data_IF_849066949210
#
_entry.id   IF_849066949210
#
_cell.length_a   1.000
_cell.length_b   1.000
_cell.length_c   1.000
_cell.angle_alpha   90.00
_cell.angle_beta   90.00
_cell.angle_gamma   90.00
#
_symmetry.space_group_name_H-M   'P 1'
#
loop_
_entity.id
_entity.type
_entity.pdbx_description
1 polymer ?
#
# COMPACT_ATOMS: atom_id res chain seq x y z
N UNK A 1 11.38 -24.05 7.05
CA UNK A 1 11.58 -22.91 7.72
C UNK A 1 11.37 -23.18 8.69
N UNK A 2 12.12 -22.48 10.14
CA UNK A 2 11.53 -22.52 11.03
C UNK A 2 10.41 -22.04 11.55
N UNK A 3 9.80 -22.74 12.49
CA UNK A 3 7.69 -22.35 12.53
C UNK A 3 8.15 -21.20 13.34
N UNK A 4 7.70 -19.89 12.45
CA UNK A 4 7.40 -19.24 13.37
C UNK A 4 5.74 -18.90 14.07
N UNK A 5 5.60 -18.30 15.22
CA UNK A 5 4.15 -18.04 15.70
C UNK A 5 3.28 -17.71 14.70
N UNK A 6 2.31 -17.70 14.62
CA UNK A 6 0.80 -17.26 13.65
C UNK A 6 -0.20 -16.54 14.60
N UNK A 7 -0.55 -15.62 14.23
CA UNK A 7 -1.56 -14.89 14.64
C UNK A 7 -3.13 -14.68 13.89
N UNK A 8 -3.93 -15.32 13.97
CA UNK A 8 -5.40 -15.10 13.60
C UNK A 8 -6.16 -13.77 13.28
N UNK A 9 -5.90 -12.97 12.25
CA UNK A 9 -6.59 -11.17 11.99
C UNK A 9 -8.36 -11.79 11.73
N UNK A 10 -8.94 -10.83 12.68
CA UNK A 10 -10.34 -11.25 12.28
C UNK A 10 -10.81 -10.02 10.97
N UNK A 11 -11.98 -10.10 10.89
CA UNK A 11 -12.87 -9.64 9.34
C UNK A 11 -13.27 -8.25 10.38
N UNK A 12 -12.28 -6.97 9.71
CA UNK A 12 -12.78 -5.77 10.21
C UNK A 12 -14.04 -5.23 9.41
N UNK A 13 -14.22 -5.61 8.12
CA UNK A 13 -14.97 -5.30 7.24
C UNK A 13 -15.65 -5.52 5.86
N UNK A 14 -16.59 -6.01 6.04
CA UNK A 14 -17.30 -6.52 4.53
C UNK A 14 -17.39 -6.33 3.64
N UNK A 15 -17.05 -6.53 2.08
CA UNK A 15 -17.00 -5.55 1.00
C UNK A 15 -18.98 -5.72 1.14
N UNK A 16 -19.86 -5.08 0.03
CA UNK A 16 -21.23 -5.10 -0.21
C UNK A 16 -21.23 -5.38 -1.37
N UNK A 17 -20.29 -5.31 -2.37
CA UNK A 17 -20.83 -6.00 -3.81
C UNK A 17 -19.47 -6.54 -3.84
N UNK A 18 -19.14 -7.49 -5.15
CA UNK A 18 -18.20 -8.03 -5.83
C UNK A 18 -16.91 -7.26 -6.32
N UNK A 19 -17.31 -5.48 -6.77
CA UNK A 19 -16.82 -5.00 -7.34
C UNK A 19 -15.92 -4.21 -6.08
N UNK A 20 -16.08 -4.21 -4.97
CA UNK A 20 -15.43 -3.48 -3.68
C UNK A 20 -14.60 -4.69 -3.26
N UNK A 21 -14.56 -5.96 -3.87
CA UNK A 21 -13.65 -7.40 -3.09
C UNK A 21 -12.57 -7.14 -4.02
N UNK A 22 -12.51 -5.91 -5.33
CA UNK A 22 -11.83 -6.40 -6.60
C UNK A 22 -10.27 -6.41 -6.25
N UNK A 23 -9.87 -5.04 -6.06
CA UNK A 23 -8.33 -4.55 -5.59
C UNK A 23 -8.44 -3.52 -4.45
N UNK A 24 -8.84 -3.78 -3.20
CA UNK A 24 -8.72 -2.81 -2.40
C UNK A 24 -7.14 -3.01 -1.72
N UNK A 25 -6.56 -1.47 -1.76
CA UNK A 25 -5.63 -1.37 -1.89
C UNK A 25 -4.70 0.48 -1.20
N UNK A 26 -3.36 -0.15 -0.12
CA UNK A 26 -2.92 1.48 0.76
C UNK A 26 -3.77 1.97 1.61
N UNK A 27 -4.25 0.68 2.77
CA UNK A 27 -5.21 1.48 3.49
C UNK A 27 -4.60 2.88 4.55
N UNK A 28 -5.07 3.89 4.98
CA UNK A 28 -4.49 5.03 5.36
C UNK A 28 -5.66 5.45 6.68
N UNK A 29 -4.95 5.92 7.17
CA UNK A 29 -5.69 6.99 8.47
C UNK A 29 -5.79 8.51 7.45
N UNK A 30 -6.93 9.58 7.64
CA UNK A 30 -7.24 9.99 7.61
C UNK A 30 -8.57 10.75 8.20
N UNK A 31 -7.99 12.12 8.71
CA UNK A 31 -9.02 13.21 9.40
C UNK A 31 -9.67 14.04 8.40
N UNK A 32 -11.54 13.70 7.94
CA UNK A 32 -11.85 14.39 7.26
C UNK A 32 -13.55 15.18 7.84
N UNK A 33 -14.02 15.48 7.32
CA UNK A 33 -15.40 16.00 7.70
C UNK A 33 -16.04 15.97 9.24
N UNK A 34 -14.77 16.14 10.05
CA UNK A 34 -14.91 16.52 12.02
C UNK A 34 -14.73 15.02 11.86
N UNK A 35 -14.60 13.57 11.89
CA UNK A 35 -14.28 12.55 12.17
C UNK A 35 -12.82 11.93 11.35
N UNK A 36 -12.68 10.82 12.02
CA UNK A 36 -11.55 10.15 11.52
C UNK A 36 -11.50 8.52 10.84
N UNK A 37 -11.31 8.55 10.05
CA UNK A 37 -11.31 7.74 8.87
C UNK A 37 -10.55 6.22 8.53
N UNK A 38 -10.88 5.08 8.79
CA UNK A 38 -10.00 4.52 7.56
C UNK A 38 -9.95 4.67 6.20
N UNK A 39 -9.12 5.11 5.20
CA UNK A 39 -9.35 5.22 3.56
C UNK A 39 -8.58 4.43 3.44
N UNK A 40 -8.99 3.45 2.13
CA UNK A 40 -8.28 2.69 1.24
C UNK A 40 -8.30 3.22 -0.23
N UNK A 41 -7.99 2.52 -1.43
CA UNK A 41 -8.33 2.66 -2.93
C UNK A 41 -8.93 1.40 -3.03
N UNK A 42 -9.85 1.21 -4.34
CA UNK A 42 -9.93 0.01 -4.55
C UNK A 42 -9.55 -0.07 -6.13
N UNK A 43 -8.34 0.06 -6.41
CA UNK A 43 -7.66 0.23 -7.49
C UNK A 43 -8.55 -0.17 -8.92
N UNK A 44 -9.37 -0.72 -9.07
CA UNK A 44 -9.62 -1.23 -10.01
C UNK A 44 -11.23 -1.75 -9.55
N UNK A 45 -12.55 -2.26 -10.42
CA UNK A 45 -14.14 -2.64 -9.78
C UNK A 45 -14.05 -4.02 -10.80
N UNK A 46 -13.55 -4.35 -11.27
CA UNK A 46 -13.24 -5.49 -12.28
C UNK A 46 -11.96 -6.17 -12.98
N UNK A 47 -12.40 -7.13 -13.54
CA UNK A 47 -11.04 -7.52 -14.65
C UNK A 47 -10.30 -6.74 -15.85
N UNK A 48 -11.30 -5.20 -16.20
CA UNK A 48 -11.48 -4.95 -17.70
C UNK A 48 -11.74 -3.77 -17.23
N UNK A 49 -11.80 -3.39 -15.83
CA UNK A 49 -11.88 -1.89 -15.69
C UNK A 49 -10.97 -0.65 -15.61
N UNK A 50 -11.06 0.18 -16.30
CA UNK A 50 -10.26 1.56 -16.10
C UNK A 50 -10.65 2.36 -15.17
N UNK A 51 -11.29 2.13 -14.54
CA UNK A 51 -11.82 2.89 -13.19
C UNK A 51 -12.00 2.05 -11.75
N UNK A 52 -11.90 2.63 -10.97
CA UNK A 52 -11.92 2.50 -9.09
C UNK A 52 -12.36 3.45 -8.16
N UNK A 53 -12.46 2.87 -7.05
CA UNK A 53 -13.20 3.97 -6.05
C UNK A 53 -12.65 4.07 -5.25
N UNK A 54 -12.09 5.24 -4.36
CA UNK A 54 -12.26 5.17 -3.40
C UNK A 54 -12.46 5.27 -2.12
N UNK A 55 -12.58 4.46 -1.06
CA UNK A 55 -13.44 4.14 0.42
C UNK A 55 -13.08 4.65 1.49
N UNK A 56 -14.09 5.21 2.73
CA UNK A 56 -13.38 5.72 3.95
C UNK A 56 -14.61 4.79 4.35
N UNK A 57 -14.35 4.10 5.66
CA UNK A 57 -14.93 3.85 6.78
C UNK A 57 -14.56 4.22 8.16
N UNK A 58 -15.60 4.87 8.75
CA UNK A 58 -15.82 4.74 10.49
C UNK A 58 -16.13 4.19 11.40
N UNK A 59 -14.67 3.60 11.82
CA UNK A 59 -15.05 1.97 12.70
C UNK A 59 -15.74 2.58 14.10
N UNK A 60 -15.79 3.66 14.60
CA UNK A 60 -16.84 3.98 15.50
C UNK A 60 -18.36 3.40 15.05
N UNK A 61 -18.87 3.71 13.94
CA UNK A 61 -20.23 3.44 13.71
C UNK A 61 -20.65 2.87 12.81
N UNK A 62 -19.60 2.52 12.08
CA UNK A 62 -19.57 1.45 10.88
C UNK A 62 -19.94 2.18 9.43
N UNK A 63 -20.18 3.35 9.35
CA UNK A 63 -20.41 4.61 8.47
C UNK A 63 -19.25 4.17 7.38
N UNK A 64 -20.00 3.64 6.00
CA UNK A 64 -19.20 3.40 5.31
C UNK A 64 -19.17 4.49 3.67
N UNK A 65 -18.24 5.04 2.99
CA UNK A 65 -18.60 5.95 1.88
C UNK A 65 -18.01 5.68 1.02
N UNK A 66 -18.34 5.11 -0.62
CA UNK A 66 -17.58 4.91 -1.25
C UNK A 66 -17.38 6.19 -2.01
N UNK A 67 -16.54 6.65 -2.63
CA UNK A 67 -15.93 7.86 -3.93
C UNK A 67 -15.84 7.31 -5.32
N UNK A 68 -16.26 7.14 -5.83
CA UNK A 68 -16.18 6.54 -7.61
C UNK A 68 -15.18 7.56 -8.29
N UNK A 69 -14.16 6.68 -8.85
CA UNK A 69 -12.85 7.52 -9.26
C UNK A 69 -13.11 7.62 -11.13
N UNK A 70 -13.03 8.16 -12.02
CA UNK A 70 -13.02 7.71 -13.78
C UNK A 70 -12.18 6.99 -14.27
N UNK A 71 -11.08 6.91 -12.93
CA UNK A 71 -9.28 6.27 -13.57
C UNK A 71 -9.12 5.26 -12.41
N UNK A 72 -8.19 4.37 -12.34
CA UNK A 72 -7.59 3.44 -11.30
C UNK A 72 -6.82 4.61 -10.09
N UNK A 73 -7.28 4.52 -9.29
CA UNK A 73 -6.42 5.52 -8.17
C UNK A 73 -5.59 3.78 -7.21
N UNK A 74 -4.47 4.44 -7.73
CA UNK A 74 -3.24 3.66 -7.17
C UNK A 74 -2.30 3.98 -5.38
N UNK A 75 -2.86 4.73 -5.42
CA UNK A 75 -3.01 5.13 -4.25
C UNK A 75 -3.70 6.23 -3.63
N UNK A 76 -4.05 6.90 -2.25
CA UNK A 76 -4.65 8.04 -1.63
C UNK A 76 -3.59 8.03 -0.16
N UNK A 77 -3.42 9.49 -0.06
CA UNK A 77 -2.38 10.46 0.99
C UNK A 77 -3.36 11.37 1.34
N UNK A 78 -3.33 11.12 2.93
CA UNK A 78 -3.74 12.14 3.71
C UNK A 78 -3.17 13.48 3.85
N UNK A 79 -3.51 15.02 3.48
CA UNK A 79 -3.11 16.35 3.14
C UNK A 79 -3.00 16.82 4.22
N UNK A 80 -2.55 18.02 5.00
CA UNK A 80 -2.76 19.44 5.70
C UNK A 80 -3.99 20.06 5.50
N UNK A 81 -4.31 19.97 4.41
CA UNK A 81 -5.64 20.83 3.80
C UNK A 81 -7.21 19.85 4.85
N UNK A 82 -8.00 20.68 4.59
CA UNK A 82 -9.16 19.97 5.59
C UNK A 82 -9.55 19.56 3.99
N UNK A 83 -10.11 18.05 4.60
CA UNK A 83 -11.42 16.99 3.66
C UNK A 83 -10.71 17.31 2.10
N UNK A 84 -9.01 17.07 1.86
CA UNK A 84 -8.39 16.78 0.91
C UNK A 84 -7.21 15.66 1.09
N UNK A 85 -7.05 14.84 -0.07
CA UNK A 85 -6.23 13.88 -0.16
C UNK A 85 -5.52 14.14 -1.66
N UNK A 86 -4.69 13.60 -1.28
CA UNK A 86 -3.20 13.34 -2.71
C UNK A 86 -3.73 12.11 -3.04
N UNK A 87 -4.09 11.62 -4.46
CA UNK A 87 -4.54 10.31 -5.34
C UNK A 87 -3.28 10.41 -6.38
N UNK A 88 -3.10 9.50 -6.43
CA UNK A 88 -2.36 8.66 -7.96
C UNK A 88 -3.21 7.92 -8.75
N UNK A 89 -3.52 8.98 -9.72
CA UNK A 89 -4.79 8.44 -10.65
C UNK A 89 -4.22 8.25 -12.44
N UNK A 90 -4.11 6.70 -12.42
CA UNK A 90 -4.00 6.48 -13.91
C UNK A 90 -2.43 7.26 -14.10
N UNK A 91 -2.49 8.03 -14.50
CA UNK A 91 -1.04 8.40 -15.13
C UNK A 91 -0.71 10.01 -14.26
N UNK A 92 -2.15 10.49 -13.39
CA UNK A 92 -1.73 11.45 -12.64
C UNK A 92 -2.31 11.53 -11.51
N UNK A 93 -1.97 13.27 -10.69
CA UNK A 93 -1.45 12.98 -9.22
C UNK A 93 -2.69 14.51 -9.15
N UNK A 94 -3.60 14.33 -8.10
CA UNK A 94 -4.70 15.03 -8.22
C UNK A 94 -5.20 15.41 -7.30
N UNK A 95 -5.25 16.50 -6.69
CA UNK A 95 -6.10 16.46 -5.29
C UNK A 95 -7.73 16.15 -5.41
N UNK A 96 -7.43 15.16 -4.87
CA UNK A 96 -9.36 15.25 -4.43
C UNK A 96 -10.19 15.80 -2.99
N UNK A 97 -11.30 16.34 -3.51
CA UNK A 97 -11.97 16.59 -2.32
C UNK A 97 -13.34 15.67 -1.75
N UNK A 98 -12.85 15.53 -0.61
CA UNK A 98 -13.99 13.94 -0.10
C UNK A 98 -15.40 14.35 0.08
N UNK A 99 -15.79 15.61 -0.09
CA UNK A 99 -17.09 16.38 0.27
C UNK A 99 -18.06 15.91 -0.79
N UNK A 100 -17.21 16.55 -1.93
CA UNK A 100 -18.24 16.39 -3.54
C UNK A 100 -17.52 15.88 -4.76
N UNK A 101 -16.02 15.17 -3.64
CA UNK A 101 -15.64 13.65 -4.93
C UNK A 101 -15.34 14.53 -6.38
N UNK A 102 -14.95 15.94 -5.91
CA UNK A 102 -13.87 16.62 -6.98
C UNK A 102 -12.66 16.61 -7.09
N UNK A 103 -11.90 16.96 -8.24
CA UNK A 103 -10.90 16.38 -8.77
C UNK A 103 -9.60 17.88 -9.06
N UNK A 104 -9.10 18.29 -8.45
CA UNK A 104 -8.04 19.83 -9.04
C UNK A 104 -6.61 18.69 -9.77
N UNK A 105 -6.29 18.51 -11.05
CA UNK A 105 -5.07 18.01 -11.47
C UNK A 105 -4.20 18.68 -10.96
N UNK A 106 -2.60 18.19 -9.83
CA UNK A 106 -1.73 19.08 -10.37
C UNK A 106 -0.43 18.71 -10.97
N UNK A 107 -0.42 16.93 -11.74
CA UNK A 107 0.90 16.46 -12.93
C UNK A 107 0.56 15.18 -13.15
N UNK A 108 1.43 15.10 -14.48
CA UNK A 108 0.91 13.77 -14.84
C UNK A 108 2.52 13.52 -15.59
N UNK A 109 2.85 11.90 -15.12
CA UNK A 109 3.70 11.31 -15.41
C UNK A 109 3.91 11.42 -16.75
N UNK A 110 5.46 11.66 -16.90
CA UNK A 110 6.86 11.67 -18.26
C UNK A 110 5.79 9.94 -18.85
N UNK A 111 5.09 9.32 -18.38
CA UNK A 111 5.19 8.04 -19.57
C UNK A 111 4.13 8.12 -20.24
N UNK A 112 4.15 7.94 -21.43
CA UNK A 112 3.28 7.56 -22.48
C UNK A 112 3.07 6.28 -22.82
N UNK A 113 3.37 5.22 -21.80
CA UNK A 113 3.12 3.51 -22.53
C UNK A 113 1.73 3.51 -21.77
N UNK A 114 0.69 3.06 -22.60
CA UNK A 114 -0.29 2.61 -21.90
C UNK A 114 -0.53 1.35 -20.99
N UNK A 115 0.48 0.47 -20.82
CA UNK A 115 0.28 -0.33 -20.78
C UNK A 115 1.08 -0.20 -18.76
N UNK A 116 0.56 0.89 -18.39
CA UNK A 116 1.31 1.24 -17.07
C UNK A 116 0.72 2.31 -16.43
N UNK A 117 0.68 2.10 -15.09
CA UNK A 117 -0.91 2.76 -14.57
C UNK A 117 0.44 2.79 -13.03
N UNK A 118 0.21 3.98 -12.45
CA UNK A 118 0.06 4.38 -11.26
C UNK A 118 -0.31 3.45 -10.24
N UNK A 119 0.76 2.80 -8.98
CA UNK A 119 0.56 1.85 -8.10
C UNK A 119 0.78 2.79 -6.83
N UNK A 120 1.21 1.54 -6.07
CA UNK A 120 1.55 2.06 -4.50
C UNK A 120 2.78 2.91 -4.29
N UNK A 121 2.64 4.00 -3.39
CA UNK A 121 2.94 5.36 -2.78
C UNK A 121 3.01 5.36 -1.71
N UNK A 122 4.41 6.34 -1.29
CA UNK A 122 4.64 6.51 0.00
C UNK A 122 5.13 7.63 0.23
N UNK A 123 4.46 8.34 1.31
CA UNK A 123 5.07 10.08 1.58
C UNK A 123 6.52 10.02 2.30
N UNK A 124 7.08 10.99 1.51
CA UNK A 124 8.45 11.27 2.52
C UNK A 124 8.66 12.04 3.63
N UNK A 125 9.33 11.50 4.67
CA UNK A 125 9.45 12.38 5.90
C UNK A 125 9.43 13.38 5.66
N UNK A 126 8.66 14.19 6.47
CA UNK A 126 8.10 15.61 6.03
C UNK A 126 7.15 16.25 5.15
N UNK A 127 6.73 15.04 4.50
CA UNK A 127 5.74 15.33 3.71
C UNK A 127 5.57 16.22 2.48
N UNK A 128 6.66 17.29 2.02
CA UNK A 128 7.48 17.78 0.96
C UNK A 128 6.79 17.24 -0.16
N UNK A 129 7.31 15.88 -0.15
CA UNK A 129 7.34 15.08 -1.53
C UNK A 129 6.31 13.96 -1.13
N UNK A 130 6.71 12.68 -2.14
CA UNK A 130 6.04 11.50 -2.38
C UNK A 130 6.91 10.79 -2.96
N UNK A 131 6.78 9.49 -2.85
CA UNK A 131 7.25 8.54 -3.77
C UNK A 131 6.17 7.45 -4.51
N UNK A 132 6.35 7.58 -5.60
CA UNK A 132 5.26 6.59 -5.73
C UNK A 132 5.74 5.52 -7.29
N UNK A 133 5.14 4.83 -7.44
CA UNK A 133 5.65 3.61 -8.52
C UNK A 133 4.46 3.35 -9.27
N UNK A 134 4.87 2.62 -10.41
CA UNK A 134 3.70 2.60 -11.45
C UNK A 134 3.97 0.65 -11.50
N UNK A 135 2.86 -0.05 -12.44
CA UNK A 135 3.10 -0.92 -12.83
C UNK A 135 2.45 -1.51 -13.90
N UNK A 136 3.25 -2.21 -14.43
CA UNK A 136 3.05 -3.03 -16.28
C UNK A 136 1.52 -3.85 -15.50
N UNK A 137 0.33 -3.32 -16.28
CA UNK A 137 -1.10 -4.24 -16.16
C UNK A 137 -0.58 -5.63 -16.58
N UNK A 138 0.27 -5.66 -17.63
CA UNK A 138 0.42 -7.56 -17.65
C UNK A 138 1.16 -8.01 -16.89
N UNK A 139 1.38 -7.10 -15.90
CA UNK A 139 2.42 -8.01 -15.18
C UNK A 139 3.97 -8.79 -15.80
N UNK A 140 4.15 -7.99 -16.65
CA UNK A 140 4.99 -8.94 -17.35
C UNK A 140 6.42 -8.66 -18.36
N UNK A 141 6.60 -7.13 -18.51
CA UNK A 141 7.35 -6.66 -18.44
C UNK A 141 8.14 -5.68 -17.78
N UNK A 142 8.97 -5.32 -17.34
CA UNK A 142 9.63 -4.05 -17.06
C UNK A 142 9.85 -2.93 -17.26
N UNK A 143 8.28 -2.14 -17.76
CA UNK A 143 7.96 -0.56 -17.93
C UNK A 143 7.88 0.17 -16.74
N UNK A 144 7.68 -0.47 -16.08
CA UNK A 144 7.25 0.65 -15.05
C UNK A 144 8.70 0.99 -14.13
N UNK A 145 8.17 2.41 -13.60
CA UNK A 145 10.00 2.60 -12.95
C UNK A 145 8.91 3.61 -11.31
N UNK A 146 9.70 3.79 -10.65
CA UNK A 146 9.63 4.58 -9.50
C UNK A 146 10.01 6.16 -9.61
N UNK A 147 8.99 7.09 -9.06
CA UNK A 147 8.95 8.90 -9.44
C UNK A 147 8.73 9.16 -8.04
N UNK A 148 9.53 10.27 -7.93
CA UNK A 148 9.34 11.25 -6.79
C UNK A 148 8.66 12.28 -6.94
N UNK A 149 7.63 13.33 -6.55
CA UNK A 149 6.72 14.34 -6.98
C UNK A 149 7.20 14.83 -6.02
N UNK A 150 7.16 16.36 -6.13
CA UNK A 150 7.47 17.70 -5.24
C UNK A 150 6.67 18.56 -4.71
N UNK A 151 6.03 18.77 -3.99
CA UNK A 151 4.58 19.10 -3.49
C UNK A 151 4.56 20.74 -4.19
N UNK A 152 5.29 21.38 -3.60
CA UNK A 152 5.35 22.95 -3.64
C UNK A 152 5.63 23.27 -5.30
N UNK A 153 6.50 22.82 -6.21
CA UNK A 153 6.73 22.92 -7.27
C UNK A 153 6.23 22.14 -8.58
N UNK A 154 5.11 21.40 -7.84
CA UNK A 154 4.48 20.01 -9.22
C UNK A 154 5.46 19.22 -9.71
N UNK A 155 6.96 19.16 -9.40
CA UNK A 155 7.67 18.39 -10.43
C UNK A 155 7.83 17.11 -10.00
N UNK A 156 7.81 16.34 -11.13
CA UNK A 156 7.65 14.55 -11.28
C UNK A 156 9.00 14.32 -11.69
N UNK A 157 9.89 13.54 -11.17
CA UNK A 157 10.87 13.25 -11.53
C UNK A 157 10.93 11.27 -11.82
N UNK A 158 11.80 10.52 -12.54
CA UNK A 158 12.05 9.22 -12.93
C UNK A 158 12.98 9.47 -11.48
N UNK A 159 13.13 8.13 -10.82
CA UNK A 159 14.39 7.61 -9.48
C UNK A 159 14.80 6.73 -10.01
N UNK A 160 14.01 5.42 -10.35
CA UNK A 160 14.14 3.85 -10.46
C UNK A 160 13.27 3.62 -11.85
N UNK A 161 14.25 3.28 -12.90
CA UNK A 161 13.07 3.02 -14.05
C UNK A 161 13.78 1.55 -14.12
N UNK A 162 13.23 0.70 -14.72
CA UNK A 162 13.01 -0.94 -15.40
C UNK A 162 12.57 -1.91 -14.10
N UNK A 163 11.34 -1.45 -13.16
CA UNK A 163 10.59 -2.05 -12.71
C UNK A 163 9.60 -3.17 -13.33
N UNK A 164 8.72 -3.57 -12.98
CA UNK A 164 7.76 -4.42 -13.11
C UNK A 164 6.83 -4.62 -12.87
N UNK A 165 6.12 -4.36 -11.14
CA UNK A 165 5.27 -4.03 -10.60
C UNK A 165 5.67 -3.14 -8.91
N UNK A 166 5.75 -1.70 -8.82
CA UNK A 166 6.50 -0.94 -7.95
C UNK A 166 5.41 -1.14 -6.68
N UNK A 167 5.69 -1.38 -5.70
CA UNK A 167 4.73 -1.82 -4.56
C UNK A 167 5.40 -1.40 -3.47
N UNK A 168 5.45 -2.19 -2.17
CA UNK A 168 5.12 -1.52 -0.95
C UNK A 168 6.61 -1.08 -0.60
N UNK A 169 6.77 0.23 0.04
CA UNK A 169 7.71 1.16 0.66
C UNK A 169 7.51 2.09 1.80
N UNK A 170 8.92 1.44 2.38
CA UNK A 170 8.87 2.26 4.01
C UNK A 170 10.21 3.32 4.25
N UNK A 171 10.34 4.27 4.49
CA UNK A 171 11.11 5.22 4.78
C UNK A 171 11.99 4.95 5.93
N UNK A 172 13.28 5.21 6.38
CA UNK A 172 13.63 5.27 8.05
C UNK A 172 14.46 6.09 7.99
N UNK A 173 14.76 6.67 8.74
CA UNK A 173 16.21 7.49 9.11
C UNK A 173 17.09 6.18 10.22
N UNK A 174 18.23 6.46 9.33
CA UNK A 174 19.13 5.62 9.73
C UNK A 174 20.39 6.40 9.96
N UNK A 175 21.38 6.31 10.81
CA UNK A 175 23.04 6.86 10.87
C UNK A 175 23.64 7.36 9.75
N UNK A 176 23.06 6.52 8.47
CA UNK A 176 23.72 7.00 7.06
C UNK A 176 22.64 7.62 6.37
N UNK A 177 21.64 8.24 6.72
CA UNK A 177 21.10 9.15 6.03
C UNK A 177 19.42 8.31 5.61
N UNK A 178 18.74 9.01 5.16
CA UNK A 178 16.84 8.19 4.81
C UNK A 178 17.06 6.93 3.97
N UNK A 179 16.88 5.79 4.54
CA UNK A 179 16.77 4.70 4.02
C UNK A 179 15.56 4.16 3.47
N UNK A 180 15.43 3.98 2.33
CA UNK A 180 14.42 3.66 1.48
C UNK A 180 14.19 2.02 0.98
N UNK A 181 13.00 1.24 1.87
CA UNK A 181 13.37 0.21 1.34
C UNK A 181 11.62 -0.33 0.59
N UNK A 182 12.21 -0.82 -0.76
CA UNK A 182 11.21 -1.09 -2.04
C UNK A 182 11.03 -2.31 -2.26
N UNK A 183 9.83 -2.55 -2.67
CA UNK A 183 9.84 -4.24 -3.55
C UNK A 183 9.00 -3.56 -5.13
N UNK A 184 9.41 -4.43 -6.04
CA UNK A 184 9.52 -4.93 -6.82
C UNK A 184 8.74 -6.43 -7.15
N UNK A 185 7.35 -6.40 -7.24
CA UNK A 185 6.87 -7.62 -6.47
C UNK A 185 7.67 -9.04 -7.68
N UNK A 186 7.52 -9.17 -8.54
CA UNK A 186 8.45 -10.06 -9.58
C UNK A 186 9.31 -11.29 -8.62
N UNK A 187 10.27 -9.90 -8.20
CA UNK A 187 11.84 -9.76 -8.28
C UNK A 187 11.61 -10.59 -6.16
N UNK A 188 10.52 -11.03 -5.86
CA UNK A 188 10.44 -11.55 -4.52
C UNK A 188 11.69 -10.93 -3.80
N UNK A 189 12.36 -9.70 -3.72
CA UNK A 189 13.26 -9.15 -2.71
C UNK A 189 12.74 -7.73 -2.32
N UNK A 190 12.84 -7.51 -1.12
CA UNK A 190 13.17 -5.85 -0.45
C UNK A 190 14.37 -5.22 -0.72
N UNK A 191 14.45 -4.66 -1.99
CA UNK A 191 15.71 -3.61 -2.07
C UNK A 191 15.83 -2.60 -1.07
N UNK A 192 17.07 -2.28 -0.83
CA UNK A 192 17.19 -1.00 -0.19
C UNK A 192 17.91 -0.36 -0.99
N UNK A 193 18.10 1.41 -0.78
CA UNK A 193 18.45 2.70 -1.12
C UNK A 193 18.75 3.34 0.26
N UNK A 194 19.55 4.38 -0.36
CA UNK A 194 19.80 5.42 0.54
C UNK A 194 19.53 6.91 -0.17
N UNK A 195 19.61 7.66 0.49
CA UNK A 195 19.26 9.40 -0.09
C UNK A 195 20.17 9.73 0.25
N UNK A 196 21.23 10.24 -0.67
CA UNK A 196 22.54 11.05 -0.16
C UNK A 196 21.97 12.04 0.18
N UNK A 197 22.82 12.51 1.83
CA UNK A 197 22.57 13.63 2.54
C UNK A 197 22.52 15.38 1.76
N UNK A 198 21.73 15.78 1.46
CA UNK A 198 21.76 16.98 0.91
C UNK A 198 22.33 16.93 -0.50
N UNK A 199 22.03 16.18 -1.18
CA UNK A 199 21.54 16.10 -2.18
C UNK A 199 20.47 15.42 -2.81
N UNK A 200 19.67 15.17 -4.29
CA UNK A 200 18.96 14.15 -4.99
C UNK A 200 18.93 13.24 -5.30
N UNK A 201 20.45 12.80 -5.20
CA UNK A 201 20.77 11.42 -5.98
C UNK A 201 20.68 9.97 -4.57
N UNK A 202 20.15 8.91 -5.37
CA UNK A 202 19.54 8.05 -4.46
C UNK A 202 20.75 6.93 -4.71
N UNK A 203 20.84 6.57 -4.06
CA UNK A 203 21.82 4.97 -4.10
C UNK A 203 21.72 4.02 -3.64
N UNK A 204 21.63 2.82 -4.54
CA UNK A 204 21.14 1.41 -4.17
C UNK A 204 22.34 0.36 -3.30
N UNK A 205 21.81 0.29 -2.48
CA UNK A 205 22.28 -0.49 -1.00
C UNK A 205 22.50 -1.94 -0.85
N UNK A 206 21.69 -2.56 -1.63
CA UNK A 206 21.59 -3.91 -2.34
C UNK A 206 20.23 -4.55 -1.63
N UNK A 207 20.23 -5.91 -1.36
CA UNK A 207 19.10 -6.50 -1.07
C UNK A 207 18.79 -6.26 0.61
N UNK A 208 17.84 -5.62 1.03
CA UNK A 208 17.70 -5.83 2.46
C UNK A 208 16.61 -7.20 3.28
N UNK A 209 15.99 -7.84 1.71
CA UNK A 209 15.36 -9.05 2.39
C UNK A 209 15.08 -10.15 1.55
N UNK A 210 15.98 -11.69 1.23
CA UNK A 210 15.49 -12.12 0.15
C UNK A 210 13.83 -13.29 0.08
N UNK A 211 13.32 -12.67 -0.32
CA UNK A 211 11.74 -13.03 -0.25
C UNK A 211 11.44 -14.12 -1.24
N UNK A 212 12.70 -14.76 -1.97
CA UNK A 212 12.58 -15.77 -3.28
C UNK A 212 11.68 -17.19 -2.73
N UNK A 213 12.09 -17.72 -1.52
CA UNK A 213 11.52 -18.76 -1.00
C UNK A 213 9.99 -18.42 -0.09
N UNK A 214 9.49 -17.34 0.36
CA UNK A 214 8.23 -17.23 0.64
C UNK A 214 7.34 -17.48 -0.49
N UNK A 215 6.29 -18.23 0.20
CA UNK A 215 5.27 -18.79 -0.86
C UNK A 215 4.07 -17.29 -0.99
N UNK A 216 4.08 -16.79 -2.18
CA UNK A 216 3.14 -15.75 -3.01
C UNK A 216 4.03 -14.92 -3.31
N UNK A 217 3.67 -13.45 -3.04
CA UNK A 217 3.88 -12.63 -3.58
C UNK A 217 4.28 -11.41 -2.85
N UNK A 218 5.58 -10.49 -2.59
CA UNK A 218 5.72 -9.84 -1.98
C UNK A 218 4.33 -8.50 -2.28
N UNK A 219 3.99 -7.37 -1.53
CA UNK A 219 3.12 -6.70 -1.86
C UNK A 219 3.55 -5.21 -1.44
N UNK A 220 2.74 -4.75 -0.38
CA UNK A 220 2.55 -3.53 0.44
C UNK A 220 3.22 -3.88 2.15
N UNK A 221 4.11 -2.82 2.38
CA UNK A 221 4.65 -3.05 3.00
C UNK A 221 4.63 -1.87 4.31
N UNK A 222 4.95 -2.28 5.34
CA UNK A 222 4.73 -1.34 6.46
C UNK A 222 5.92 -1.45 7.26
N UNK A 223 6.57 -0.34 7.94
CA UNK A 223 7.60 -0.56 9.10
C UNK A 223 6.68 -0.91 10.76
N UNK A 224 7.46 -1.52 11.05
CA UNK A 224 6.92 -2.49 12.17
C UNK A 224 7.80 -1.87 13.45
N UNK A 225 9.00 -1.49 13.40
CA UNK A 225 9.43 -0.34 14.48
C UNK A 225 10.80 -0.34 13.85
N UNK A 226 12.66 -0.20 14.35
CA UNK A 226 13.34 0.44 13.72
C UNK A 226 14.24 -1.09 13.46
N UNK A 227 13.54 -1.52 13.38
CA UNK A 227 14.24 -2.88 13.02
C UNK A 227 13.90 -4.15 12.43
N UNK A 228 12.50 -3.85 12.08
CA UNK A 228 11.45 -4.89 11.36
C UNK A 228 10.51 -4.13 9.96
N UNK A 229 10.00 -4.96 9.59
CA UNK A 229 9.14 -4.74 8.78
C UNK A 229 7.63 -5.42 8.44
N UNK A 230 6.42 -4.89 8.64
CA UNK A 230 5.25 -6.42 8.44
C UNK A 230 5.49 -5.57 6.73
N UNK A 231 5.10 -7.43 5.88
CA UNK A 231 4.55 -7.29 4.18
C UNK A 231 3.30 -8.27 4.15
N UNK A 232 3.09 -7.35 3.28
CA UNK A 232 1.70 -8.53 2.71
C UNK A 232 2.28 -9.28 1.46
N UNK A 233 1.72 -10.91 1.73
CA UNK A 233 1.79 -11.35 0.63
C UNK A 233 0.18 -11.94 -0.51
N UNK A 234 0.55 -11.32 -1.46
CA UNK A 234 -0.92 -11.75 -2.85
C UNK A 234 -0.15 -13.47 -2.78
N UNK A 235 -1.22 -14.25 -2.35
CA UNK A 235 -0.95 -15.60 -2.98
C UNK A 235 -2.12 -16.07 -4.28
N UNK A 236 -1.60 -16.14 -5.48
CA UNK A 236 -3.05 -16.42 -6.49
C UNK A 236 -3.06 -18.07 -6.33
N UNK A 237 -2.74 -18.75 -5.65
CA UNK A 237 -2.71 -20.39 -5.32
C UNK A 237 -4.15 -20.32 -4.36
N UNK A 238 -4.90 -21.50 -4.65
CA UNK A 238 -6.17 -21.55 -3.93
C UNK A 238 -5.19 -22.27 -2.17
N UNK A 239 -5.06 -21.15 -1.12
CA UNK A 239 -5.19 -21.19 -0.15
C UNK A 239 -5.84 -21.04 1.01
N UNK A 240 -6.10 -21.65 1.99
CA UNK A 240 -7.45 -21.39 3.10
C UNK A 240 -7.25 -20.01 3.63
N UNK A 241 -6.32 -19.61 3.78
CA UNK A 241 -6.12 -18.31 4.14
C UNK A 241 -4.54 -17.96 3.64
N UNK A 242 -4.55 -16.55 3.53
CA UNK A 242 -3.17 -15.52 3.20
C UNK A 242 -2.67 -15.17 4.62
N UNK A 243 -1.72 -14.02 4.28
CA UNK A 243 -1.10 -14.03 5.56
C UNK A 243 -0.17 -12.32 4.76
N UNK A 244 0.30 -11.51 6.16
CA UNK A 244 1.37 -10.91 5.89
C UNK A 244 2.37 -11.58 6.94
N UNK A 245 3.71 -11.08 7.04
CA UNK A 245 4.65 -11.48 8.03
C UNK A 245 5.61 -10.66 8.31
N UNK A 246 6.37 -10.54 9.36
CA UNK A 246 6.95 -9.34 9.82
C UNK A 246 8.62 -10.17 9.76
N UNK A 247 9.03 -9.31 9.38
CA UNK A 247 10.67 -9.62 9.42
C UNK A 247 11.47 -8.70 10.08
N UNK A 248 12.53 -9.21 10.68
CA UNK A 248 13.84 -8.68 10.89
C UNK A 248 15.00 -8.38 9.83
N UNK A 249 14.69 -6.97 9.60
CA UNK A 249 15.76 -6.72 8.43
C UNK A 249 17.21 -6.84 8.93
N UNK A 250 17.71 -7.15 10.11
CA UNK A 250 19.17 -7.24 10.20
C UNK A 250 19.32 -8.36 10.14
N UNK A 251 18.73 -9.69 10.70
CA UNK A 251 19.08 -10.96 9.80
C UNK A 251 18.03 -11.97 8.77
N UNK A 252 17.47 -10.85 8.45
CA UNK A 252 16.71 -11.43 7.03
C UNK A 252 15.14 -12.83 7.58
N UNK A 253 15.49 -12.83 8.85
CA UNK A 253 14.58 -14.14 9.40
C UNK A 253 13.05 -13.09 9.43
N UNK A 254 11.77 -14.19 9.27
CA UNK A 254 10.81 -14.80 9.74
C UNK A 254 10.50 -14.34 11.24
N UNK A 255 9.49 -13.28 11.57
CA UNK A 255 9.60 -12.90 13.37
C UNK A 255 8.18 -13.68 13.44
N UNK A 256 6.92 -13.20 13.23
CA UNK A 256 5.55 -13.86 13.21
C UNK A 256 4.83 -13.60 11.54
N UNK A 257 3.83 -14.65 11.43
CA UNK A 257 3.05 -14.34 10.84
C UNK A 257 1.44 -14.13 11.22
N UNK A 258 0.73 -13.19 10.52
CA UNK A 258 -0.82 -12.86 10.55
C UNK A 258 -1.46 -13.13 9.41
N UNK A 259 -2.63 -14.47 9.85
CA UNK A 259 -3.08 -15.19 8.88
C UNK A 259 -4.58 -14.14 8.45
N UNK A 260 -4.89 -14.62 7.35
CA UNK A 260 -6.19 -13.68 6.87
C UNK A 260 -7.06 -15.00 6.54
N UNK A 261 -7.68 -16.02 7.68
CA UNK A 261 -8.51 -16.88 6.90
C UNK A 261 -9.63 -16.84 5.71
N UNK A 262 -9.56 -17.49 4.76
CA UNK A 262 -10.99 -16.91 3.48
C UNK A 262 -10.78 -15.77 2.81
N UNK A 263 -9.08 -15.25 2.99
CA UNK A 263 -8.77 -14.76 2.20
C UNK A 263 -6.94 -14.59 1.86
N UNK A 264 -6.87 -15.18 0.57
CA UNK A 264 -5.24 -15.66 0.11
C UNK A 264 -4.52 -14.60 -0.45
N UNK A 265 -5.24 -13.42 -0.58
CA UNK A 265 -4.63 -12.26 -1.44
C UNK A 265 -4.50 -10.95 -0.66
N UNK A 266 -3.41 -11.59 0.71
CA UNK A 266 -3.10 -9.31 1.25
C UNK A 266 -2.64 -9.20 0.50
N UNK A 267 -3.12 -7.67 0.36
CA UNK A 267 -2.12 -6.49 -0.50
C UNK A 267 -1.74 -5.79 0.29
N UNK A 268 -2.17 -5.13 1.40
CA UNK A 268 -1.42 -4.11 1.89
C UNK A 268 -1.50 -3.90 3.62
N UNK A 269 -0.56 -3.93 4.24
CA UNK A 269 -0.54 -4.05 5.73
C UNK A 269 -0.83 -2.19 6.18
N UNK A 270 -1.44 -1.95 6.95
CA UNK A 270 -1.32 -0.31 7.94
C UNK A 270 -1.20 -0.82 9.34
N UNK A 271 -0.43 -0.24 10.06
CA UNK A 271 0.08 -0.18 11.59
C UNK A 271 -0.32 1.03 11.70
N UNK A 272 -1.38 1.06 13.04
CA UNK A 272 -1.86 2.02 13.38
C UNK A 272 -2.06 2.35 15.19
N UNK A 273 -2.01 3.32 15.58
CA UNK A 273 -2.23 3.40 17.31
C UNK A 273 -3.34 2.75 17.62
N UNK A 274 -3.47 1.56 18.93
CA UNK A 274 -4.66 1.38 19.27
C UNK A 274 -5.23 2.26 20.59
N UNK A 275 -6.46 2.15 21.25
CA UNK A 275 -7.10 2.57 21.99
C UNK A 275 -6.32 2.56 23.48
N UNK A 276 -6.24 0.64 23.20
CA UNK A 276 -5.94 -0.04 24.47
C UNK A 276 -4.57 0.23 25.04
N UNK A 277 -4.10 0.74 24.28
CA UNK A 277 -2.17 0.44 23.87
C UNK A 277 -1.47 -0.35 22.89
N UNK A 278 -0.72 -0.03 22.51
CA UNK A 278 0.10 -0.78 21.48
C UNK A 278 -0.16 -0.23 20.16
N UNK A 279 -0.45 -1.44 19.08
CA UNK A 279 -1.10 -1.33 17.51
C UNK A 279 -2.33 -2.25 16.85
N UNK A 280 -2.37 -1.71 16.12
CA UNK A 280 -3.23 -2.56 15.32
C UNK A 280 -3.34 -2.50 13.78
N UNK A 281 -3.00 -3.56 13.31
CA UNK A 281 -2.71 -4.06 12.23
C UNK A 281 -3.63 -4.36 11.17
N UNK A 282 -4.12 -3.42 10.11
CA UNK A 282 -5.50 -3.61 9.31
C UNK A 282 -4.43 -4.51 8.34
N UNK A 283 -5.44 -5.16 7.36
CA UNK A 283 -5.00 -5.62 6.24
C UNK A 283 -5.79 -5.71 5.07
N UNK A 284 -5.51 -5.13 3.73
CA UNK A 284 -6.74 -4.86 2.88
C UNK A 284 -6.53 -6.71 2.02
N UNK A 285 -7.45 -7.53 1.58
CA UNK A 285 -7.09 -8.38 0.68
C UNK A 285 -8.24 -8.21 -0.64
N UNK A 286 -7.41 -8.87 -1.57
CA UNK A 286 -8.35 -8.67 -2.85
C UNK A 286 -9.10 -10.15 -3.55
N UNK A 287 -9.37 -9.99 -4.74
CA UNK A 287 -9.65 -10.78 -5.00
C UNK A 287 -9.70 -10.81 -7.32
N UNK A 288 -9.04 -10.31 -7.17
CA UNK A 288 -8.55 -9.62 -8.63
C UNK A 288 -7.65 -10.99 -9.18
N UNK A 289 -7.68 -11.32 -10.21
CA UNK A 289 -7.67 -12.53 -11.06
C UNK A 289 -7.71 -13.53 -9.82
N UNK A 290 -8.76 -13.62 -9.27
CA UNK A 290 -9.36 -15.15 -8.84
C UNK A 290 -10.35 -15.92 -9.59
N UNK A 291 -10.08 -17.06 -10.07
CA UNK A 291 -11.16 -17.75 -10.78
C UNK A 291 -12.31 -17.87 -9.90
N UNK A 292 -13.58 -18.14 -10.34
CA UNK A 292 -15.05 -18.20 -9.52
C UNK A 292 -14.79 -19.43 -8.70
N UNK A 293 -14.02 -20.65 -9.28
CA UNK A 293 -14.19 -22.00 -8.55
C UNK A 293 -13.16 -21.31 -6.86
N UNK A 294 -12.39 -20.29 -7.15
CA UNK A 294 -11.36 -20.01 -6.39
C UNK A 294 -12.18 -19.03 -5.18
N UNK A 295 -13.11 -17.90 -5.90
CA UNK A 295 -13.90 -17.19 -5.26
C UNK A 295 -14.82 -17.86 -4.41
N UNK A 296 -15.71 -19.46 -5.01
CA UNK A 296 -16.57 -20.03 -3.77
C UNK A 296 -16.04 -20.54 -2.50
N UNK A 297 -14.68 -20.65 -2.58
CA UNK A 297 -13.93 -21.28 -1.20
C UNK A 297 -13.06 -20.18 -0.63
N UNK A 298 -13.06 -18.66 -1.07
CA UNK A 298 -12.66 -17.74 -0.11
C UNK A 298 -13.23 -16.44 -0.13
N UNK A 299 -14.77 -17.36 1.36
CA UNK A 299 -15.56 -16.40 1.80
C UNK A 299 -14.99 -15.34 2.09
N UNK A 300 -13.92 -14.95 2.63
CA UNK A 300 -13.59 -13.46 2.89
C UNK A 300 -12.49 -12.53 1.95
N UNK A 301 -12.57 -13.07 0.58
CA UNK A 301 -11.89 -12.44 -0.45
C UNK A 301 -12.59 -10.69 -0.62
N UNK A 302 -11.36 -9.75 -0.88
CA UNK A 302 -11.74 -8.41 -0.62
C UNK A 302 -12.15 -7.75 0.81
N UNK A 303 -12.16 -8.42 1.68
CA UNK A 303 -12.15 -7.83 2.92
C UNK A 303 -11.03 -7.39 3.24
N UNK A 304 -11.55 -6.27 4.47
CA UNK A 304 -10.27 -5.61 5.24
C UNK A 304 -10.45 -6.85 6.84
N UNK A 305 -9.14 -6.62 7.52
CA UNK A 305 -8.88 -7.49 8.71
C UNK A 305 -8.50 -6.56 9.15
N UNK A 306 -8.05 -6.77 10.90
CA UNK A 306 -7.19 -6.50 11.91
C UNK A 306 -7.34 -7.33 12.69
N UNK A 307 -6.11 -6.93 13.62
CA UNK A 307 -5.59 -7.70 14.50
C UNK A 307 -4.67 -6.78 15.95
N UNK A 308 -5.23 -6.48 16.86
CA UNK A 308 -4.29 -6.09 17.98
C UNK A 308 -2.70 -6.42 18.38
N UNK A 309 -1.89 -5.69 18.32
CA UNK A 309 -0.53 -5.76 18.62
C UNK A 309 0.19 -5.09 19.60
N UNK A 310 -0.36 -5.75 20.88
CA UNK A 310 -0.07 -5.00 22.20
C UNK A 310 1.57 -4.85 21.79
N UNK A 311 2.64 -5.55 21.48
CA UNK A 311 4.18 -5.33 21.65
C UNK A 311 4.75 -4.10 20.90
N UNK A 312 3.61 -3.78 19.86
CA UNK A 312 4.17 -2.97 18.69
C UNK A 312 3.56 -1.44 18.77
N UNK A 313 4.51 -0.46 18.59
CA UNK A 313 4.35 1.09 18.50
C UNK A 313 3.96 1.16 17.01
N UNK A 314 3.03 1.76 16.93
CA UNK A 314 2.63 2.47 15.34
C UNK A 314 3.80 3.33 14.93
N UNK A 315 4.25 3.45 13.94
CA UNK A 315 5.28 4.57 13.84
C UNK A 315 3.92 5.93 13.36
N UNK A 316 4.41 7.27 13.30
CA UNK A 316 4.03 8.18 13.24
C UNK A 316 3.18 8.37 11.55
N UNK A 317 2.12 8.88 11.31
CA UNK A 317 2.04 8.79 10.00
C UNK A 317 2.47 9.97 9.28
N UNK A 318 2.81 9.56 8.35
CA UNK A 318 3.53 11.42 7.66
C UNK A 318 1.93 11.80 6.43
N UNK A 319 1.82 13.03 6.86
CA UNK A 319 0.35 14.25 6.07
C UNK A 319 1.52 15.06 4.91
N UNK A 320 0.66 14.81 3.59
CA UNK A 320 1.19 16.08 2.45
C UNK A 320 0.76 17.08 2.82
N UNK A 321 2.53 17.92 3.00
CA UNK A 321 2.29 19.42 2.72
C UNK A 321 1.76 19.86 2.10
N UNK A 322 0.33 19.88 1.27
CA UNK A 322 -0.54 20.65 0.52
C UNK A 322 -0.32 22.33 0.77
N UNK A 323 0.27 23.33 -0.14
CA UNK A 323 0.01 24.78 0.52
C UNK A 323 -1.20 25.38 0.50
#
# INVERSE_FOLDING_TARGET
>A
MPTIPTHTASVLWTPHSESERFLPEGPRMVHAMGWDWLMWVNIQTGPDAGSGSIHLLDRKTGEHRELPQPARPGFVMPTTQPNQVLVGLEKEIVVLDLTTNSRTPLARIPDESPRTIINDGEILPGGESILFGTKDIRFADPLAAVYRFHIASRRIEPILPGQTCSNGKVFRHTPNGLEWLDIDTPTRVVRRFRFEPGSEMVLDDGIALDLRKTDGFPDGMVAADDHSVIIAFYNPSPIPAGCAIRFDLRTGQAIERYATPGSPRVTCPLLIPHANGGSELILTTADEGMPAEQQASAPNRGCLFALHLPQLTAPASETVQLA
#
